data_IF_127210597059
#
_entry.id   IF_127210597059
#
_cell.length_a   1.000
_cell.length_b   1.000
_cell.length_c   1.000
_cell.angle_alpha   90.00
_cell.angle_beta   90.00
_cell.angle_gamma   90.00
#
_symmetry.space_group_name_H-M   'P 1'
#
loop_
_entity.id
_entity.type
_entity.pdbx_description
1 polymer ?
#
# COMPACT_ATOMS: atom_id res chain seq x y z
N UNK A 1 2.91 -10.91 -7.02
CA UNK A 1 3.03 -9.34 -6.70
C UNK A 1 3.36 -8.88 -8.44
N UNK A 2 4.47 -9.58 -9.07
CA UNK A 2 5.26 -8.63 -10.41
C UNK A 2 3.48 -8.29 -11.65
N UNK A 3 2.53 -9.29 -11.46
CA UNK A 3 1.20 -8.96 -12.24
C UNK A 3 0.54 -7.65 -12.06
N UNK A 4 0.66 -7.44 -10.68
CA UNK A 4 0.07 -6.22 -9.84
C UNK A 4 0.41 -5.10 -10.17
N UNK A 5 2.00 -5.17 -10.02
CA UNK A 5 2.87 -4.25 -10.24
C UNK A 5 3.21 -3.73 -11.89
N UNK A 6 2.88 -4.70 -12.60
CA UNK A 6 3.46 -4.68 -14.63
C UNK A 6 2.11 -3.81 -14.57
N UNK A 7 0.88 -3.86 -13.92
CA UNK A 7 -0.39 -3.18 -14.34
C UNK A 7 -0.26 -2.03 -14.17
N UNK A 8 0.14 -1.76 -13.18
CA UNK A 8 0.01 -0.20 -12.01
C UNK A 8 1.64 0.80 -13.16
N UNK A 9 2.52 0.05 -13.44
CA UNK A 9 3.64 1.09 -13.59
C UNK A 9 4.33 0.44 -14.71
N UNK A 10 3.99 -0.47 -15.59
CA UNK A 10 4.61 -1.19 -16.65
C UNK A 10 5.47 -1.63 -16.18
N UNK A 11 6.34 -2.91 -17.37
CA UNK A 11 7.21 -4.21 -17.03
C UNK A 11 8.51 -3.78 -16.73
N UNK A 12 9.08 -2.78 -17.58
CA UNK A 12 10.44 -2.46 -16.66
C UNK A 12 10.12 -2.22 -15.25
N UNK A 13 9.44 -1.40 -15.32
CA UNK A 13 9.44 -0.54 -13.92
C UNK A 13 9.24 -2.10 -12.71
N UNK A 14 8.11 -2.92 -12.76
CA UNK A 14 8.08 -3.80 -12.00
C UNK A 14 8.97 -4.76 -11.97
N UNK A 15 10.11 -5.14 -12.77
CA UNK A 15 10.94 -5.96 -12.93
C UNK A 15 12.18 -4.82 -11.32
N UNK A 16 12.21 -3.48 -11.73
CA UNK A 16 12.95 -2.88 -10.68
C UNK A 16 12.67 -2.89 -9.60
N UNK A 17 11.32 -2.50 -9.37
CA UNK A 17 10.81 -2.99 -7.92
C UNK A 17 10.76 -3.69 -7.41
N UNK A 18 10.72 -5.23 -7.87
CA UNK A 18 11.17 -6.65 -7.25
C UNK A 18 12.39 -6.72 -6.68
N UNK A 19 13.38 -6.42 -7.68
CA UNK A 19 15.26 -6.80 -7.81
C UNK A 19 15.07 -5.57 -6.29
N UNK A 20 14.58 -4.30 -6.57
CA UNK A 20 15.24 -3.30 -5.21
C UNK A 20 14.34 -4.14 -3.71
N UNK A 21 13.50 -4.91 -4.04
CA UNK A 21 12.98 -5.09 -2.67
C UNK A 21 14.00 -6.29 -2.10
N UNK A 22 14.21 -7.20 -3.08
CA UNK A 22 14.98 -8.39 -3.04
C UNK A 22 16.39 -7.87 -2.17
N UNK A 23 17.22 -6.86 -3.30
CA UNK A 23 18.24 -6.34 -2.98
C UNK A 23 18.39 -5.83 -1.22
N UNK A 24 17.36 -5.16 -1.00
CA UNK A 24 17.15 -4.75 0.54
C UNK A 24 16.65 -5.53 1.60
N UNK A 25 16.41 -6.53 1.37
CA UNK A 25 15.71 -7.71 2.13
C UNK A 25 17.22 -8.69 2.15
N UNK A 26 17.88 -8.61 1.50
CA UNK A 26 19.67 -9.37 1.62
C UNK A 26 20.23 -8.25 2.22
N UNK A 27 20.25 -7.58 2.10
CA UNK A 27 21.35 -6.34 2.40
C UNK A 27 21.59 -6.48 3.86
N UNK A 28 19.64 -6.19 4.69
CA UNK A 28 19.55 -6.18 6.07
C UNK A 28 19.59 -7.62 7.05
N UNK A 29 19.19 -8.92 5.81
CA UNK A 29 19.08 -9.75 6.49
C UNK A 29 21.43 -10.29 7.34
N UNK A 30 22.13 -9.75 6.22
CA UNK A 30 23.54 -10.03 6.46
C UNK A 30 23.78 -8.90 7.38
N UNK A 31 23.47 -7.67 7.62
CA UNK A 31 23.81 -6.91 8.59
C UNK A 31 23.38 -6.93 9.88
N UNK A 32 22.13 -7.27 10.13
CA UNK A 32 21.67 -7.98 11.31
C UNK A 32 21.83 -9.10 11.64
N UNK A 33 22.49 -10.34 10.89
CA UNK A 33 22.37 -12.10 11.12
C UNK A 33 20.59 -12.27 11.57
N UNK A 34 19.97 -11.61 11.07
CA UNK A 34 18.07 -11.98 11.26
C UNK A 34 17.65 -12.29 9.96
N UNK A 35 17.05 -13.35 9.76
CA UNK A 35 16.09 -14.39 9.26
C UNK A 35 15.55 -13.43 8.37
N UNK A 36 15.04 -14.05 6.90
CA UNK A 36 14.03 -13.23 6.51
C UNK A 36 12.64 -13.36 6.59
N UNK A 37 12.01 -12.59 7.21
CA UNK A 37 10.78 -12.57 7.55
C UNK A 37 9.39 -11.73 6.51
N UNK A 38 8.91 -12.67 6.24
CA UNK A 38 7.81 -13.11 4.78
C UNK A 38 7.00 -11.77 5.07
N UNK A 39 6.64 -11.66 6.67
CA UNK A 39 5.36 -10.80 7.24
C UNK A 39 5.78 -9.75 7.32
N UNK A 40 6.48 -9.15 7.26
CA UNK A 40 6.76 -7.71 7.13
C UNK A 40 6.45 -6.90 5.75
N UNK A 41 6.06 -8.29 4.81
CA UNK A 41 5.93 -7.35 3.21
C UNK A 41 4.63 -8.22 2.49
N UNK A 42 3.69 -8.93 3.77
CA UNK A 42 2.15 -9.02 3.70
C UNK A 42 1.44 -7.59 3.79
N UNK A 43 1.38 -6.70 3.07
CA UNK A 43 0.83 -5.80 2.54
C UNK A 43 -0.47 -6.60 2.60
N UNK A 44 -0.71 -7.23 3.97
CA UNK A 44 -2.39 -7.58 4.71
C UNK A 44 -3.06 -5.85 3.40
N UNK A 45 -4.21 -6.62 2.36
CA UNK A 45 -5.11 -5.57 1.39
C UNK A 45 -6.02 -4.48 2.51
N UNK A 46 -5.71 -5.19 4.08
CA UNK A 46 -6.72 -3.81 5.09
C UNK A 46 -6.00 -2.98 5.10
N UNK A 47 -6.50 -2.00 4.07
CA UNK A 47 -6.74 -0.70 4.78
C UNK A 47 -7.16 -1.07 6.33
N UNK A 48 -6.25 -0.45 7.28
CA UNK A 48 -6.84 -0.94 8.64
C UNK A 48 -8.50 -0.25 8.32
N UNK A 49 -9.41 -0.85 9.21
CA UNK A 49 -11.21 -0.68 9.07
C UNK A 49 -11.10 1.11 9.29
N UNK A 50 -10.98 1.47 7.86
CA UNK A 50 -11.30 3.49 7.71
C UNK A 50 -12.65 3.44 8.15
N UNK A 51 -13.44 3.30 9.60
CA UNK A 51 -14.14 3.65 10.43
C UNK A 51 -14.22 5.07 10.25
N UNK A 52 -15.12 6.16 9.54
CA UNK A 52 -15.44 7.34 9.73
C UNK A 52 -16.68 8.04 10.14
N UNK A 53 -16.57 9.04 11.29
CA UNK A 53 -17.79 9.22 11.38
C UNK A 53 -18.45 9.93 10.62
N UNK A 54 -19.86 10.16 11.19
CA UNK A 54 -20.44 10.76 10.61
C UNK A 54 -20.16 12.35 9.66
N UNK A 55 -20.29 12.98 10.66
CA UNK A 55 -19.59 14.28 10.54
C UNK A 55 -18.24 14.52 9.53
N UNK A 56 -17.17 13.69 9.86
CA UNK A 56 -15.85 13.29 8.92
C UNK A 56 -16.36 12.81 7.36
N UNK A 57 -17.81 12.42 7.74
CA UNK A 57 -18.02 11.95 6.05
C UNK A 57 -18.48 13.19 5.55
N UNK A 58 -19.70 13.81 5.96
CA UNK A 58 -20.31 15.35 5.83
C UNK A 58 -18.72 16.22 5.12
N UNK A 59 -18.05 15.99 6.25
CA UNK A 59 -16.62 17.43 5.70
C UNK A 59 -16.11 16.94 4.36
N UNK A 60 -16.10 15.49 4.26
CA UNK A 60 -15.17 14.85 3.04
C UNK A 60 -16.23 15.02 1.96
N UNK A 61 -17.42 14.83 1.83
CA UNK A 61 -18.29 15.20 1.13
C UNK A 61 -18.51 16.61 0.08
N UNK A 62 -18.43 17.52 1.37
CA UNK A 62 -18.29 18.88 0.88
C UNK A 62 -17.31 19.25 0.58
N UNK A 63 -15.98 19.10 1.24
CA UNK A 63 -14.77 19.23 0.06
C UNK A 63 -14.36 18.42 -1.17
N UNK A 64 -15.29 17.77 -1.50
CA UNK A 64 -15.44 17.22 -2.72
C UNK A 64 -16.56 17.69 -3.87
N UNK A 65 -17.09 18.91 -3.45
CA UNK A 65 -18.04 19.68 -3.74
C UNK A 65 -19.15 18.87 -3.57
N UNK A 66 -19.49 18.12 -2.82
CA UNK A 66 -21.15 17.60 -3.19
C UNK A 66 -22.12 18.43 -2.16
N UNK A 67 -23.27 18.79 -2.58
CA UNK A 67 -24.37 19.42 -2.24
C UNK A 67 -24.98 18.28 -0.95
N UNK A 68 -24.72 18.41 0.30
CA UNK A 68 -25.63 17.21 0.44
C UNK A 68 -27.03 17.64 1.23
N UNK A 69 -28.06 16.24 1.02
CA UNK A 69 -29.50 16.86 0.90
C UNK A 69 -29.76 15.57 1.56
N UNK A 70 -30.41 16.57 2.75
CA UNK A 70 -30.94 15.17 3.74
C UNK A 70 -32.39 15.14 2.93
N UNK A 71 -33.03 13.93 2.96
CA UNK A 71 -34.14 13.37 2.02
C UNK A 71 -35.00 12.92 3.57
#
# INVERSE_FOLDING_TARGET
KYLQLKKRRGHKKAIIAIARRLLTAIYYMLLRDEPYNASLYKTEGLRPGREMTVEQAISFAKSHGFSIKVS
#
